data_IF_875716054375
#
_entry.id   IF_875716054375
#
_cell.length_a   1.000
_cell.length_b   1.000
_cell.length_c   1.000
_cell.angle_alpha   90.00
_cell.angle_beta   90.00
_cell.angle_gamma   90.00
#
_symmetry.space_group_name_H-M   'P 1'
#
loop_
_entity.id
_entity.type
_entity.pdbx_description
1 polymer ?
#
# COMPACT_ATOMS: atom_id res chain seq x y z
N UNK A 1 -39.15 19.23 21.03
CA UNK A 1 -37.72 19.55 21.29
C UNK A 1 -37.23 19.10 22.92
N UNK A 2 -36.36 17.66 22.22
CA UNK A 2 -36.37 16.85 23.49
C UNK A 2 -34.54 16.41 23.27
N UNK A 3 -33.93 17.15 24.61
CA UNK A 3 -33.02 16.99 24.90
C UNK A 3 -32.38 15.88 25.92
N UNK A 4 -31.65 14.97 25.56
CA UNK A 4 -31.29 13.86 26.02
C UNK A 4 -29.75 13.95 26.77
N UNK A 5 -29.43 14.35 28.01
CA UNK A 5 -27.90 13.87 28.65
C UNK A 5 -28.29 12.93 29.10
N UNK A 6 -26.73 12.15 28.51
CA UNK A 6 -26.35 10.69 29.54
C UNK A 6 -25.30 10.81 29.88
N UNK A 7 -24.91 10.49 31.12
CA UNK A 7 -24.07 10.65 32.25
C UNK A 7 -22.66 9.53 31.50
N UNK A 8 -21.53 10.22 31.65
CA UNK A 8 -20.33 9.62 31.52
C UNK A 8 -20.25 8.70 33.00
N UNK A 9 -19.46 7.67 32.87
CA UNK A 9 -19.04 6.65 34.22
C UNK A 9 -17.49 6.88 34.13
N UNK A 10 -16.77 7.54 35.06
CA UNK A 10 -14.97 7.33 35.54
C UNK A 10 -14.91 6.28 35.80
N UNK A 11 -13.38 6.14 35.33
CA UNK A 11 -12.48 5.97 36.07
C UNK A 11 -11.88 4.24 36.00
N UNK A 12 -11.10 3.76 35.30
CA UNK A 12 -10.16 2.61 35.59
C UNK A 12 -8.71 3.16 35.38
N UNK A 13 -8.31 2.94 36.82
CA UNK A 13 -6.79 3.13 36.63
C UNK A 13 -6.28 1.52 36.54
N UNK A 14 -5.37 1.37 36.00
CA UNK A 14 -4.76 0.03 36.17
C UNK A 14 -3.06 0.29 36.05
N UNK A 15 -2.75 0.18 37.28
CA UNK A 15 -0.93 0.44 37.60
C UNK A 15 -0.31 -0.67 36.55
N UNK A 16 1.23 -0.24 36.49
CA UNK A 16 2.28 -0.75 36.43
C UNK A 16 2.76 -2.01 36.04
N UNK A 17 3.37 -1.71 35.21
CA UNK A 17 4.44 -2.73 35.15
C UNK A 17 5.71 -2.22 34.83
N UNK A 18 7.04 -2.24 35.72
CA UNK A 18 8.34 -2.20 35.10
C UNK A 18 8.88 -2.93 34.14
N UNK A 19 9.24 -2.91 33.09
CA UNK A 19 10.33 -3.79 32.63
C UNK A 19 11.90 -3.87 32.68
N UNK A 20 12.47 -4.63 32.76
CA UNK A 20 14.10 -4.89 33.52
C UNK A 20 14.74 -4.45 32.36
N UNK A 21 15.76 -3.35 32.33
CA UNK A 21 16.70 -3.29 30.96
C UNK A 21 17.74 -4.08 31.32
N UNK A 22 17.79 -5.40 30.33
CA UNK A 22 19.55 -6.05 30.40
C UNK A 22 19.80 -5.54 29.29
N UNK A 23 21.00 -4.37 30.04
CA UNK A 23 22.49 -4.86 29.07
C UNK A 23 22.63 -5.89 29.10
N UNK A 24 22.94 -6.47 27.52
CA UNK A 24 23.62 -7.06 27.00
C UNK A 24 24.67 -6.50 26.16
N UNK A 25 26.12 -6.46 27.17
CA UNK A 25 27.34 -6.50 26.02
C UNK A 25 27.90 -7.83 25.73
N UNK A 26 27.73 -7.46 24.17
CA UNK A 26 27.81 -8.22 23.14
C UNK A 26 29.64 -7.61 23.46
N UNK A 27 30.32 -9.35 22.88
CA UNK A 27 31.86 -8.57 22.23
C UNK A 27 31.20 -8.35 20.78
N UNK A 28 31.81 -6.78 20.58
CA UNK A 28 32.22 -6.03 18.99
C UNK A 28 32.78 -7.20 18.30
N UNK A 29 32.55 -8.34 17.67
CA UNK A 29 33.30 -8.70 16.52
C UNK A 29 33.18 -7.58 15.39
N UNK A 30 34.41 -7.38 15.25
CA UNK A 30 34.63 -6.32 13.74
C UNK A 30 34.52 -7.12 12.87
N UNK A 31 33.61 -7.54 12.61
CA UNK A 31 32.90 -7.94 10.84
C UNK A 31 33.08 -6.75 10.15
N UNK A 32 34.19 -6.60 9.42
CA UNK A 32 34.38 -5.93 8.47
C UNK A 32 33.29 -4.99 7.60
N UNK A 33 33.07 -3.91 7.84
CA UNK A 33 31.86 -3.46 6.83
C UNK A 33 31.84 -3.43 5.13
N UNK A 34 31.44 -4.76 5.20
CA UNK A 34 31.05 -4.81 3.63
C UNK A 34 30.31 -3.58 3.01
N UNK A 35 30.48 -2.53 2.75
CA UNK A 35 29.70 -1.51 1.89
C UNK A 35 29.71 -2.13 0.81
N UNK A 36 28.69 -3.09 0.72
CA UNK A 36 27.64 -3.10 -0.37
C UNK A 36 27.20 -1.45 -0.88
N UNK A 37 28.32 -1.12 -1.90
CA UNK A 37 28.34 0.24 -2.29
C UNK A 37 26.77 -0.53 -3.53
N UNK A 38 25.58 -0.03 -3.01
CA UNK A 38 24.37 -0.12 -3.30
C UNK A 38 24.18 0.95 -4.48
N UNK A 39 25.04 0.77 -5.81
CA UNK A 39 25.19 1.72 -7.25
C UNK A 39 24.22 2.58 -6.85
N UNK A 40 24.07 4.09 -6.16
CA UNK A 40 22.65 4.89 -6.49
C UNK A 40 22.28 4.56 -7.96
N UNK A 41 21.42 4.33 -8.25
CA UNK A 41 20.17 4.00 -9.19
C UNK A 41 20.21 5.40 -9.98
N UNK A 42 20.18 5.48 -11.34
CA UNK A 42 20.04 7.11 -11.93
C UNK A 42 18.61 7.15 -11.36
N UNK A 43 18.08 8.48 -12.06
CA UNK A 43 16.42 9.01 -12.09
C UNK A 43 16.33 8.26 -13.11
N UNK A 44 14.87 7.91 -12.87
CA UNK A 44 14.04 7.09 -13.82
C UNK A 44 14.51 5.61 -14.22
N UNK A 45 15.53 5.49 -13.41
CA UNK A 45 15.28 3.67 -13.36
C UNK A 45 14.57 2.91 -13.03
N UNK A 46 14.04 2.02 -13.70
CA UNK A 46 12.61 1.40 -13.28
C UNK A 46 13.05 -0.24 -13.00
N UNK A 47 12.55 -1.34 -11.91
CA UNK A 47 12.83 -2.26 -11.46
C UNK A 47 11.66 -3.15 -11.19
N UNK A 48 11.92 -4.22 -11.74
CA UNK A 48 10.54 -4.89 -11.69
C UNK A 48 10.80 -5.87 -9.94
N UNK A 49 9.86 -5.91 -9.38
CA UNK A 49 9.72 -6.47 -8.17
C UNK A 49 9.09 -7.70 -7.92
N UNK A 50 8.74 -8.82 -7.26
CA UNK A 50 8.20 -9.67 -6.93
C UNK A 50 6.95 -9.45 -6.02
N UNK A 51 5.91 -9.61 -6.67
CA UNK A 51 4.80 -9.68 -5.77
C UNK A 51 4.61 -10.32 -4.37
N UNK A 52 4.72 -10.41 -3.26
CA UNK A 52 4.26 -11.20 -2.04
C UNK A 52 2.91 -10.88 -1.81
N UNK A 53 2.30 -11.91 -1.01
CA UNK A 53 1.37 -11.87 -0.44
C UNK A 53 0.80 -10.76 0.37
N UNK A 54 1.95 -10.21 1.43
CA UNK A 54 1.95 -8.94 2.27
C UNK A 54 1.68 -7.72 1.19
N UNK A 55 2.26 -7.78 0.22
CA UNK A 55 2.04 -6.58 -0.89
C UNK A 55 0.40 -6.70 -1.22
N UNK A 56 -0.20 -8.27 -1.97
CA UNK A 56 -1.22 -7.76 -2.17
C UNK A 56 -2.24 -7.59 -1.37
N UNK A 57 -1.83 -8.12 -0.01
CA UNK A 57 -2.93 -7.84 1.32
C UNK A 57 -2.80 -5.76 1.00
N UNK A 58 -1.56 -5.41 1.33
CA UNK A 58 -1.49 -4.08 1.75
C UNK A 58 -2.18 -3.02 0.48
N UNK A 59 -2.18 -3.69 -1.13
CA UNK A 59 -3.09 -2.55 -1.98
C UNK A 59 -4.59 -3.15 -1.81
N UNK A 60 -5.08 -4.22 -1.54
CA UNK A 60 -6.42 -4.20 -1.00
C UNK A 60 -6.99 -3.54 0.02
N UNK A 61 -5.75 -3.62 1.08
CA UNK A 61 -6.58 -2.69 2.07
C UNK A 61 -6.32 -1.18 1.99
N UNK A 62 -5.68 -0.99 1.20
CA UNK A 62 -5.38 0.73 0.57
C UNK A 62 -6.49 0.59 -0.61
N UNK A 63 -7.05 0.24 -1.20
CA UNK A 63 -8.12 0.11 -2.47
C UNK A 63 -9.46 0.55 -1.51
N UNK A 64 -9.72 -0.76 -0.41
CA UNK A 64 -10.83 -0.76 0.83
C UNK A 64 -10.97 0.65 1.16
N UNK A 65 -9.93 1.07 1.97
CA UNK A 65 -10.20 2.53 3.03
C UNK A 65 -10.15 3.48 1.83
N UNK A 66 -9.75 3.75 0.69
CA UNK A 66 -10.08 4.45 -0.02
C UNK A 66 -11.62 4.84 -0.85
N UNK A 67 -11.97 3.60 -1.34
CA UNK A 67 -13.34 3.61 -2.23
C UNK A 67 -14.35 2.83 -0.98
N UNK A 68 -14.10 2.36 -0.27
CA UNK A 68 -15.76 1.75 0.87
C UNK A 68 -15.41 2.34 2.59
N UNK A 69 -13.87 2.49 2.59
CA UNK A 69 -14.08 3.20 4.12
C UNK A 69 -14.16 4.46 4.11
N UNK A 70 -14.62 5.21 3.20
CA UNK A 70 -14.86 6.68 4.00
C UNK A 70 -16.63 6.75 4.06
N UNK A 71 -16.97 7.96 4.92
CA UNK A 71 -18.12 8.07 4.60
C UNK A 71 -18.99 8.48 3.48
N UNK A 72 -19.65 8.23 2.86
CA UNK A 72 -20.10 8.25 1.17
C UNK A 72 -19.43 7.79 0.42
N UNK A 73 -18.61 6.86 0.00
CA UNK A 73 -17.88 6.22 -0.68
C UNK A 73 -18.71 5.16 -1.40
N UNK A 74 -18.49 4.57 -2.56
CA UNK A 74 -19.26 3.86 -3.85
C UNK A 74 -19.78 2.82 -3.03
N UNK A 75 -20.92 3.25 -2.78
CA UNK A 75 -21.65 1.98 -1.85
C UNK A 75 -21.52 1.03 -0.88
N UNK A 76 -22.16 1.10 0.39
CA UNK A 76 -21.23 0.35 1.78
C UNK A 76 -21.78 -1.11 1.44
N UNK A 77 -20.00 -1.26 0.95
CA UNK A 77 -19.78 -2.86 1.13
C UNK A 77 -19.17 -3.25 2.78
N UNK A 78 -19.84 -3.70 2.93
CA UNK A 78 -20.38 -3.97 4.60
C UNK A 78 -19.46 -4.69 5.21
N UNK A 79 -18.06 -5.58 4.35
CA UNK A 79 -16.88 -5.74 5.29
C UNK A 79 -15.35 -5.82 4.18
N UNK A 80 -14.04 -5.74 4.86
CA UNK A 80 -12.87 -5.76 3.99
C UNK A 80 -12.63 -6.97 3.47
N UNK A 81 -13.39 -8.14 4.46
CA UNK A 81 -13.66 -9.55 3.97
C UNK A 81 -13.92 -9.71 2.41
N UNK A 82 -14.92 -8.98 1.53
CA UNK A 82 -15.31 -9.05 0.58
C UNK A 82 -14.57 -9.19 -0.22
N UNK A 83 -13.70 -7.78 -0.22
CA UNK A 83 -12.76 -7.54 -1.11
C UNK A 83 -11.26 -8.60 -1.53
N UNK A 84 -11.54 -8.60 -3.21
CA UNK A 84 -10.65 -9.91 -3.39
C UNK A 84 -9.64 -9.23 -3.47
N UNK A 85 -7.92 -10.30 -2.60
CA UNK A 85 -6.65 -9.30 -3.02
C UNK A 85 -6.75 -9.24 -4.62
N UNK A 86 -5.27 -8.06 -5.04
CA UNK A 86 -5.58 -7.89 -6.42
C UNK A 86 -4.62 -8.76 -7.06
N UNK A 87 -5.32 -9.24 -8.24
CA UNK A 87 -4.96 -10.50 -8.97
C UNK A 87 -4.03 -9.61 -10.77
N UNK A 88 -3.27 -10.20 -11.09
CA UNK A 88 -2.28 -9.75 -12.41
C UNK A 88 -1.50 -8.52 -12.29
N UNK A 89 -0.98 -9.02 -11.12
CA UNK A 89 -0.49 -7.51 -10.39
C UNK A 89 1.32 -7.20 -11.01
N UNK A 90 1.51 -6.38 -11.47
CA UNK A 90 2.25 -5.65 -11.67
C UNK A 90 2.96 -4.51 -10.79
N UNK A 91 4.30 -4.87 -10.28
CA UNK A 91 5.16 -4.69 -8.88
C UNK A 91 6.38 -4.06 -9.30
N UNK A 92 7.07 -2.74 -9.19
CA UNK A 92 8.34 -2.32 -9.35
C UNK A 92 8.26 -0.84 -8.62
N UNK A 93 9.84 -0.68 -8.82
CA UNK A 93 10.11 0.95 -8.16
C UNK A 93 10.77 1.55 -8.99
N UNK A 94 10.46 2.84 -9.11
CA UNK A 94 10.89 3.64 -10.32
C UNK A 94 12.00 4.99 -9.12
N UNK A 95 12.87 5.45 -9.68
CA UNK A 95 13.60 6.62 -9.01
C UNK A 95 13.12 8.15 -9.73
N UNK A 96 12.66 8.95 -8.78
CA UNK A 96 11.81 10.09 -8.82
C UNK A 96 12.45 11.39 -8.32
N UNK A 97 12.66 12.44 -8.92
CA UNK A 97 13.09 13.27 -7.71
C UNK A 97 14.02 13.15 -6.92
N UNK A 98 15.27 12.06 -6.93
CA UNK A 98 15.82 11.54 -5.88
C UNK A 98 15.50 10.45 -4.94
N UNK A 99 13.94 10.07 -5.40
CA UNK A 99 13.23 9.42 -4.12
C UNK A 99 13.14 8.13 -4.67
N UNK A 100 12.76 7.01 -4.15
CA UNK A 100 12.72 5.67 -4.65
C UNK A 100 11.14 5.90 -4.26
N UNK A 101 9.76 5.46 -5.73
CA UNK A 101 8.73 5.63 -5.21
C UNK A 101 8.14 3.85 -6.16
N UNK A 102 7.31 3.04 -4.74
CA UNK A 102 6.95 2.23 -5.66
C UNK A 102 5.36 2.50 -6.22
N UNK A 103 4.96 1.50 -7.28
CA UNK A 103 3.84 1.53 -8.07
C UNK A 103 3.48 0.05 -7.89
N UNK A 104 2.19 -0.30 -8.10
CA UNK A 104 1.92 -1.65 -8.65
C UNK A 104 0.38 -1.20 -9.53
N UNK A 105 0.09 -2.12 -10.53
CA UNK A 105 -0.73 -1.80 -11.30
C UNK A 105 -1.36 -3.62 -11.67
N UNK A 106 -3.09 -3.43 -10.85
CA UNK A 106 -3.68 -4.91 -11.06
C UNK A 106 -5.16 -5.18 -10.72
N UNK A 107 -5.99 -5.80 -11.45
CA UNK A 107 -7.13 -6.08 -11.02
C UNK A 107 -7.37 -6.11 -9.88
N UNK A 108 -8.45 -5.78 -9.30
CA UNK A 108 -9.51 -5.71 -7.90
C UNK A 108 -10.41 -5.65 -7.57
N UNK A 109 -10.93 -6.18 -7.60
CA UNK A 109 -12.84 -6.23 -6.95
C UNK A 109 -13.19 -6.67 -5.46
N UNK A 110 -14.95 -7.00 -5.61
CA UNK A 110 -15.74 -7.04 -4.10
C UNK A 110 -16.62 -8.08 -4.91
N UNK A 111 -16.10 -9.36 -3.84
CA UNK A 111 -17.24 -10.83 -4.02
C UNK A 111 -18.64 -10.20 -3.90
N UNK A 112 -19.13 -10.53 -5.29
CA UNK A 112 -20.95 -10.83 -5.39
C UNK A 112 -20.97 -9.27 -5.53
N UNK A 113 -19.78 -8.41 -6.22
CA UNK A 113 -20.15 -7.38 -7.02
C UNK A 113 -19.84 -7.75 -8.45
N UNK A 114 -20.15 -8.01 -9.47
CA UNK A 114 -19.52 -8.35 -10.75
C UNK A 114 -18.84 -7.11 -11.38
N UNK A 115 -20.08 -5.53 -11.19
CA UNK A 115 -19.08 -4.43 -11.38
C UNK A 115 -18.44 -4.40 -11.34
N UNK A 116 -17.65 -4.29 -10.09
CA UNK A 116 -16.20 -4.21 -9.22
C UNK A 116 -15.54 -4.35 -9.66
N UNK A 117 -15.21 -5.69 -10.67
CA UNK A 117 -13.68 -5.91 -11.46
C UNK A 117 -14.34 -5.75 -12.99
N UNK A 118 -14.93 -4.19 -13.64
CA UNK A 118 -14.95 -3.97 -14.68
C UNK A 118 -14.04 -2.73 -14.83
N UNK A 119 -13.70 -2.28 -13.90
CA UNK A 119 -13.32 -0.68 -13.99
C UNK A 119 -11.94 -0.56 -14.05
N UNK A 120 -11.13 -1.93 -14.64
CA UNK A 120 -9.95 -1.88 -15.74
C UNK A 120 -8.85 -1.76 -14.44
N UNK A 121 -7.55 -2.03 -14.74
CA UNK A 121 -6.59 -2.44 -13.96
C UNK A 121 -6.47 -0.76 -12.90
N UNK A 122 -6.17 -1.34 -11.53
CA UNK A 122 -6.17 0.17 -10.34
C UNK A 122 -4.39 0.20 -10.16
N UNK A 123 -4.59 1.28 -10.15
CA UNK A 123 -3.23 1.81 -9.76
C UNK A 123 -3.15 2.16 -8.00
N UNK A 124 -1.73 2.00 -7.81
CA UNK A 124 -1.48 2.39 -6.79
C UNK A 124 0.30 3.16 -6.34
N UNK A 125 0.62 3.49 -5.53
CA UNK A 125 1.87 4.28 -5.38
C UNK A 125 2.34 4.52 -3.82
N UNK A 126 3.23 4.19 -3.29
CA UNK A 126 4.04 4.89 -2.08
C UNK A 126 5.33 4.68 -2.03
N UNK A 127 5.70 5.70 -1.30
CA UNK A 127 7.19 6.22 -1.42
C UNK A 127 8.10 4.94 -0.36
N UNK A 128 9.06 4.95 -0.17
CA UNK A 128 9.97 3.70 0.42
C UNK A 128 9.34 3.58 1.75
N UNK A 129 9.25 4.47 2.29
CA UNK A 129 8.61 4.23 4.03
C UNK A 129 6.89 4.58 4.39
N UNK A 130 6.50 4.86 3.42
CA UNK A 130 4.65 5.18 3.03
C UNK A 130 4.08 4.47 3.18
N UNK A 131 2.51 4.41 3.57
CA UNK A 131 1.45 3.49 2.78
C UNK A 131 1.37 3.55 1.38
N UNK A 132 0.55 2.66 1.64
CA UNK A 132 0.37 2.98 0.09
C UNK A 132 -1.15 3.50 -0.40
N UNK A 133 -1.24 4.16 -1.23
CA UNK A 133 -1.85 5.15 -1.80
C UNK A 133 -2.56 4.84 -3.02
N UNK A 134 -3.80 4.10 -2.94
CA UNK A 134 -4.63 3.95 -3.97
C UNK A 134 -4.54 5.31 -5.04
N UNK A 135 -4.79 5.06 -6.42
CA UNK A 135 -4.59 6.27 -7.76
C UNK A 135 -5.78 6.04 -8.71
N UNK A 136 -6.56 5.14 -8.23
CA UNK A 136 -7.86 5.16 -9.04
C UNK A 136 -8.09 3.77 -9.97
N UNK A 137 -8.86 3.74 -10.46
CA UNK A 137 -9.17 3.08 -11.42
C UNK A 137 -8.47 3.41 -12.63
N UNK A 138 -8.27 2.70 -14.36
CA UNK A 138 -7.76 3.40 -14.73
C UNK A 138 -8.84 3.13 -15.94
N UNK A 139 -9.76 2.44 -16.23
CA UNK A 139 -10.43 2.46 -17.77
C UNK A 139 -9.93 1.53 -18.31
N UNK A 140 -8.88 0.87 -18.37
CA UNK A 140 -7.66 0.76 -19.39
C UNK A 140 -6.66 1.75 -19.56
N UNK A 141 -6.70 3.27 -19.28
CA UNK A 141 -5.55 4.02 -19.05
C UNK A 141 -4.84 4.41 -17.98
N UNK A 142 -3.61 3.95 -18.62
CA UNK A 142 -2.57 3.75 -17.12
C UNK A 142 -1.72 4.82 -16.87
N UNK A 143 -2.21 6.01 -17.24
CA UNK A 143 -1.19 6.96 -17.54
C UNK A 143 -0.61 7.90 -16.17
N UNK A 144 -1.35 7.27 -15.28
CA UNK A 144 -1.19 7.59 -13.53
C UNK A 144 0.06 6.74 -13.37
N UNK A 145 0.56 5.55 -14.16
CA UNK A 145 1.98 5.33 -13.63
C UNK A 145 2.86 5.54 -14.66
N UNK A 146 4.09 5.21 -13.99
CA UNK A 146 5.32 5.86 -14.92
C UNK A 146 5.57 5.11 -15.94
N UNK A 147 6.14 5.91 -17.03
CA UNK A 147 6.18 5.55 -18.22
C UNK A 147 7.30 3.98 -18.03
N UNK A 148 8.03 4.38 -17.50
CA UNK A 148 9.40 3.62 -17.77
C UNK A 148 8.74 2.19 -16.69
N UNK A 149 8.47 2.21 -15.93
CA UNK A 149 7.77 0.90 -15.50
C UNK A 149 6.78 0.10 -16.54
N UNK A 150 5.96 1.30 -17.32
CA UNK A 150 5.02 0.70 -18.22
C UNK A 150 5.56 -0.06 -19.32
N UNK A 151 6.71 0.21 -19.39
CA UNK A 151 7.68 0.26 -20.65
C UNK A 151 8.48 -1.29 -20.17
N UNK A 152 8.78 -0.99 -19.38
CA UNK A 152 9.27 -2.50 -17.83
C UNK A 152 8.42 -3.56 -18.29
N UNK A 153 6.75 -3.44 -17.83
CA UNK A 153 5.70 -4.20 -17.56
C UNK A 153 5.56 -4.87 -19.15
N UNK A 154 6.24 -4.42 -20.00
CA UNK A 154 5.40 -4.16 -21.63
C UNK A 154 3.93 -4.08 -21.93
N UNK A 155 3.42 -3.06 -20.89
CA UNK A 155 1.89 -2.69 -20.87
C UNK A 155 1.92 -1.15 -21.89
N UNK A 156 1.15 -1.37 -22.46
CA UNK A 156 0.80 0.14 -23.41
C UNK A 156 0.07 1.31 -22.48
N UNK A 157 0.22 2.29 -22.85
CA UNK A 157 -0.37 3.53 -22.39
C UNK A 157 -1.03 3.74 -23.37
N UNK A 158 -2.72 3.60 -23.28
CA UNK A 158 -3.42 3.55 -24.07
C UNK A 158 -4.49 4.54 -23.55
N UNK A 159 -4.69 5.59 -23.93
CA UNK A 159 -5.97 6.73 -23.58
C UNK A 159 -6.64 7.37 -25.22
#
# INVERSE_FOLDING_TARGET
MTTWARRVPAAAVAAVTMTAFFTATFPETAMGAVRSSAASQAPGTAVNLKVTDKVRHALADAFWNQYYGKPGGHRPVTSRKKVDGPKKVYYGKVRSGGKTVYWAVGSIGVRGDLVSYQDGPHVWRRSAHGAWSYRGDTGGCLEKAPKSLLKLWRLRSYC
#
